data_IF_423246215502
#
_entry.id   IF_423246215502
#
_cell.length_a   1.000
_cell.length_b   1.000
_cell.length_c   1.000
_cell.angle_alpha   90.00
_cell.angle_beta   90.00
_cell.angle_gamma   90.00
#
_symmetry.space_group_name_H-M   'P 1'
#
loop_
_entity.id
_entity.type
_entity.pdbx_description
1 polymer ?
#
# COMPACT_ATOMS: atom_id res chain seq x y z
N UNK A 1 70.28 -10.98 45.98
CA UNK A 1 68.99 -10.69 46.24
C UNK A 1 67.95 -11.38 45.38
N UNK A 2 67.04 -12.16 45.83
CA UNK A 2 66.04 -12.91 44.65
C UNK A 2 64.69 -12.56 43.86
N UNK A 3 65.31 -12.32 42.36
CA UNK A 3 64.02 -11.90 41.62
C UNK A 3 62.61 -12.88 42.23
N UNK A 4 61.74 -12.40 42.95
CA UNK A 4 60.85 -13.53 42.96
C UNK A 4 59.87 -13.18 41.29
N UNK A 5 59.80 -15.03 40.84
CA UNK A 5 59.23 -15.10 39.83
C UNK A 5 57.57 -15.29 39.70
N UNK A 6 56.86 -13.92 39.42
CA UNK A 6 55.69 -14.38 39.37
C UNK A 6 54.80 -15.53 38.72
N UNK A 7 54.33 -16.50 39.55
CA UNK A 7 53.99 -18.53 39.59
C UNK A 7 52.34 -18.05 38.87
N UNK A 8 52.35 -18.01 37.77
CA UNK A 8 50.92 -18.39 36.70
C UNK A 8 50.89 -19.65 36.43
N UNK A 9 49.86 -19.81 37.45
CA UNK A 9 49.49 -21.38 37.18
C UNK A 9 47.91 -21.43 37.82
N UNK A 10 47.56 -22.08 36.95
CA UNK A 10 45.85 -22.56 36.91
C UNK A 10 45.05 -21.63 36.62
N UNK A 11 44.67 -21.64 35.47
CA UNK A 11 43.69 -21.56 34.17
C UNK A 11 43.31 -22.09 33.30
N UNK A 12 43.07 -23.71 33.44
CA UNK A 12 42.93 -24.34 32.20
C UNK A 12 41.99 -25.64 31.91
N UNK A 13 41.54 -25.85 33.48
CA UNK A 13 40.67 -26.98 33.41
C UNK A 13 39.26 -26.61 33.12
N UNK A 14 38.42 -25.47 33.92
CA UNK A 14 37.45 -24.79 33.78
C UNK A 14 36.47 -23.80 32.26
N UNK A 15 37.05 -24.20 31.32
CA UNK A 15 36.64 -24.61 29.96
C UNK A 15 35.58 -24.74 29.30
N UNK A 16 35.98 -26.81 29.78
CA UNK A 16 35.03 -27.48 29.33
C UNK A 16 33.54 -27.71 29.54
N UNK A 17 33.17 -27.63 30.78
CA UNK A 17 32.66 -27.72 31.32
C UNK A 17 31.68 -26.02 30.92
N UNK A 18 32.03 -24.91 30.94
CA UNK A 18 31.40 -23.92 31.21
C UNK A 18 30.74 -23.83 29.78
N UNK A 19 30.69 -24.53 28.38
CA UNK A 19 30.72 -24.18 26.99
C UNK A 19 29.45 -25.06 26.87
N UNK A 20 29.32 -26.43 28.17
CA UNK A 20 27.74 -26.85 28.10
C UNK A 20 27.05 -26.87 29.18
N UNK A 21 27.27 -26.10 29.76
CA UNK A 21 26.09 -24.94 30.53
C UNK A 21 25.58 -23.88 29.58
N UNK A 22 26.13 -23.39 28.96
CA UNK A 22 25.59 -22.17 28.13
C UNK A 22 24.87 -22.46 27.19
N UNK A 23 25.31 -24.27 26.49
CA UNK A 23 24.77 -24.59 25.25
C UNK A 23 23.38 -25.16 25.75
N UNK A 24 23.38 -25.83 27.11
CA UNK A 24 21.99 -26.53 28.02
C UNK A 24 20.97 -24.56 28.37
N UNK A 25 21.73 -23.92 28.94
CA UNK A 25 20.79 -22.62 28.73
C UNK A 25 20.50 -21.95 27.58
N UNK A 26 20.98 -22.02 26.48
CA UNK A 26 20.37 -21.54 25.27
C UNK A 26 18.88 -22.65 24.80
N UNK A 27 19.30 -24.26 25.05
CA UNK A 27 18.39 -25.33 24.77
C UNK A 27 17.33 -24.57 25.11
N UNK A 28 17.40 -24.87 27.05
CA UNK A 28 16.50 -24.50 27.96
C UNK A 28 15.30 -23.15 27.68
N UNK A 29 15.81 -22.18 27.08
CA UNK A 29 15.45 -21.12 26.55
C UNK A 29 13.91 -20.93 25.52
N UNK A 30 14.81 -22.22 24.44
CA UNK A 30 14.11 -22.27 23.11
C UNK A 30 12.59 -23.17 23.64
N UNK A 31 12.98 -24.20 24.28
CA UNK A 31 11.90 -24.99 24.84
C UNK A 31 10.90 -24.54 25.97
N UNK A 32 11.41 -23.61 26.63
CA UNK A 32 10.62 -22.83 27.14
C UNK A 32 9.51 -21.78 26.64
N UNK A 33 10.30 -21.21 25.13
CA UNK A 33 9.97 -20.62 24.70
C UNK A 33 8.66 -21.26 23.95
N UNK A 34 8.41 -22.72 23.56
CA UNK A 34 8.28 -23.62 22.16
C UNK A 34 6.76 -24.24 23.58
N UNK A 35 7.67 -24.33 24.88
CA UNK A 35 6.16 -24.81 25.47
C UNK A 35 4.99 -23.51 25.95
N UNK A 36 5.63 -22.41 25.81
CA UNK A 36 4.71 -21.47 26.64
C UNK A 36 3.70 -20.93 25.69
N UNK A 37 4.47 -21.13 23.79
CA UNK A 37 3.60 -20.82 22.87
C UNK A 37 2.02 -21.86 22.54
N UNK A 38 2.49 -23.58 23.07
CA UNK A 38 1.69 -24.40 22.79
C UNK A 38 0.84 -24.37 24.19
N UNK A 39 1.24 -23.75 25.42
CA UNK A 39 0.49 -23.23 26.62
C UNK A 39 -1.17 -22.46 26.24
N UNK A 40 -0.96 -22.07 25.09
CA UNK A 40 -1.87 -20.32 24.37
C UNK A 40 -2.81 -21.42 23.98
N UNK A 41 -2.60 -22.66 23.05
CA UNK A 41 -3.85 -23.54 22.53
C UNK A 41 -4.04 -24.74 22.96
N UNK A 42 -2.93 -25.59 23.79
CA UNK A 42 -3.26 -26.84 24.33
C UNK A 42 -3.42 -26.89 25.95
N UNK A 43 -4.45 -27.66 25.94
CA UNK A 43 -4.44 -28.08 27.34
C UNK A 43 -3.63 -29.69 28.44
N UNK A 44 -3.07 -28.80 28.20
CA UNK A 44 -1.57 -29.93 28.71
C UNK A 44 -1.01 -29.08 29.59
N UNK A 45 -0.97 -30.06 31.37
CA UNK A 45 -0.97 -29.15 32.90
C UNK A 45 0.74 -28.61 32.69
N UNK A 46 1.34 -29.11 32.03
CA UNK A 46 2.89 -28.25 31.88
C UNK A 46 3.02 -26.93 31.30
N UNK A 47 2.05 -27.07 29.74
CA UNK A 47 2.25 -25.40 29.17
C UNK A 47 1.07 -25.06 29.68
N UNK A 48 -0.11 -25.16 30.49
CA UNK A 48 -1.12 -24.43 30.66
C UNK A 48 -0.79 -23.81 31.91
N UNK A 49 -0.07 -24.76 32.76
CA UNK A 49 0.26 -23.87 33.86
C UNK A 49 1.15 -22.81 34.13
N UNK A 50 2.45 -23.02 32.72
CA UNK A 50 3.37 -21.99 32.71
C UNK A 50 2.73 -20.97 31.82
N UNK A 51 1.73 -20.97 30.66
CA UNK A 51 0.79 -20.37 30.40
C UNK A 51 0.10 -19.17 31.22
N UNK A 52 -0.69 -19.74 32.20
CA UNK A 52 -1.40 -19.19 33.17
C UNK A 52 -0.54 -18.43 34.14
N UNK A 53 0.65 -18.48 34.61
CA UNK A 53 2.03 -18.28 35.25
C UNK A 53 2.01 -16.43 34.55
N UNK A 54 2.35 -17.19 32.98
CA UNK A 54 2.61 -15.99 32.47
C UNK A 54 2.12 -14.83 31.86
N UNK A 55 0.58 -15.54 31.92
CA UNK A 55 -0.39 -14.47 31.99
C UNK A 55 -0.87 -14.03 32.63
N UNK A 56 -0.82 -14.67 34.26
CA UNK A 56 -0.72 -13.28 35.31
C UNK A 56 0.20 -12.44 35.44
N UNK A 57 1.48 -12.59 34.79
CA UNK A 57 2.59 -11.65 35.16
C UNK A 57 2.79 -10.71 33.76
N UNK A 58 2.56 -11.05 32.63
CA UNK A 58 2.96 -10.05 31.30
C UNK A 58 1.05 -9.60 31.08
N UNK A 59 0.28 -10.50 31.13
CA UNK A 59 -0.80 -10.08 30.72
C UNK A 59 -1.00 -10.04 29.12
N UNK A 60 -1.36 -9.81 28.02
CA UNK A 60 -1.31 -9.58 26.91
C UNK A 60 -0.02 -9.71 26.10
N UNK A 61 1.08 -9.49 26.96
CA UNK A 61 2.56 -9.11 26.42
C UNK A 61 3.06 -10.52 26.48
N UNK A 62 2.48 -11.58 27.21
CA UNK A 62 2.91 -13.15 26.96
C UNK A 62 2.84 -13.75 25.80
N UNK A 63 2.10 -13.14 24.58
CA UNK A 63 1.65 -13.70 23.38
C UNK A 63 2.98 -12.84 22.44
N UNK A 64 4.08 -12.41 23.32
CA UNK A 64 5.41 -11.81 22.45
C UNK A 64 5.95 -12.77 22.85
N UNK A 65 6.09 -12.79 24.30
CA UNK A 65 7.27 -14.08 25.36
C UNK A 65 7.70 -15.18 24.47
N UNK A 66 6.87 -15.69 23.77
CA UNK A 66 7.75 -16.82 23.19
C UNK A 66 8.49 -16.59 22.08
N UNK A 67 8.34 -15.55 21.54
CA UNK A 67 9.09 -14.94 20.25
C UNK A 67 10.23 -14.75 20.69
N UNK A 68 10.28 -13.98 21.97
CA UNK A 68 11.01 -12.94 22.62
C UNK A 68 12.51 -14.24 23.20
N UNK A 69 11.80 -15.53 24.14
CA UNK A 69 12.46 -16.56 24.38
C UNK A 69 13.53 -17.02 23.54
N UNK A 70 12.68 -17.37 22.10
CA UNK A 70 13.41 -18.45 21.24
C UNK A 70 14.19 -17.76 20.56
N UNK A 71 13.99 -16.26 20.04
CA UNK A 71 15.10 -14.88 19.79
C UNK A 71 16.55 -14.50 20.68
N UNK A 72 16.54 -15.04 22.24
CA UNK A 72 17.16 -14.75 22.71
C UNK A 72 18.30 -16.82 22.94
N UNK A 73 17.46 -17.45 22.69
CA UNK A 73 18.02 -18.70 22.93
C UNK A 73 18.60 -18.71 21.55
N UNK A 74 18.40 -18.38 20.58
CA UNK A 74 19.06 -19.24 19.45
C UNK A 74 20.26 -17.39 18.54
N UNK A 75 19.88 -16.83 19.42
CA UNK A 75 21.08 -15.51 19.61
C UNK A 75 22.29 -16.19 20.83
N UNK A 76 22.11 -16.95 21.54
CA UNK A 76 22.73 -18.00 22.62
C UNK A 76 23.96 -18.79 21.66
N UNK A 77 23.23 -19.36 21.28
CA UNK A 77 23.81 -20.60 20.17
C UNK A 77 24.16 -20.12 18.93
N UNK A 78 23.96 -18.73 18.62
CA UNK A 78 25.03 -18.90 17.47
C UNK A 78 26.30 -17.97 17.93
N UNK A 79 26.05 -17.08 19.21
CA UNK A 79 27.49 -16.15 19.82
C UNK A 79 28.36 -17.17 19.82
N UNK A 80 29.73 -17.47 19.30
CA UNK A 80 30.85 -17.88 19.67
C UNK A 80 31.40 -18.22 21.01
N UNK A 81 30.78 -17.09 21.94
CA UNK A 81 31.25 -17.14 23.22
C UNK A 81 29.85 -17.77 24.23
N UNK A 82 28.97 -18.39 23.55
CA UNK A 82 27.47 -18.78 24.08
C UNK A 82 27.41 -17.80 25.41
N UNK A 83 27.62 -16.65 25.30
CA UNK A 83 26.61 -15.41 26.11
C UNK A 83 26.05 -14.46 25.41
N UNK A 84 24.82 -14.27 25.62
CA UNK A 84 23.93 -13.46 25.82
C UNK A 84 24.49 -12.06 25.84
N UNK A 85 24.78 -10.87 24.90
CA UNK A 85 25.17 -9.80 25.10
C UNK A 85 24.32 -8.93 26.09
N UNK A 86 24.72 -8.47 26.99
CA UNK A 86 24.17 -7.89 28.14
C UNK A 86 23.07 -6.99 27.38
N UNK A 87 23.80 -6.22 26.64
CA UNK A 87 22.47 -4.98 25.74
C UNK A 87 21.51 -5.85 25.25
N UNK A 88 21.50 -7.17 24.54
CA UNK A 88 19.97 -7.49 23.74
C UNK A 88 19.52 -8.24 25.20
N UNK A 89 19.68 -8.65 26.51
CA UNK A 89 19.18 -9.35 27.39
C UNK A 89 18.34 -7.90 28.31
N UNK A 90 19.40 -7.33 28.44
CA UNK A 90 18.56 -5.91 28.74
C UNK A 90 17.15 -5.38 27.84
N UNK A 91 17.52 -5.02 26.58
CA UNK A 91 16.81 -4.71 25.79
C UNK A 91 15.25 -5.75 25.66
N UNK A 92 15.45 -6.76 25.32
CA UNK A 92 14.32 -7.73 25.39
C UNK A 92 13.47 -7.79 26.81
N UNK A 93 14.38 -7.24 28.12
CA UNK A 93 13.44 -7.70 29.14
C UNK A 93 12.94 -6.05 29.12
N UNK A 94 13.69 -5.49 28.83
CA UNK A 94 12.98 -3.89 28.73
C UNK A 94 11.83 -3.36 28.31
N UNK A 95 12.11 -4.55 26.80
CA UNK A 95 10.86 -4.36 25.66
C UNK A 95 9.63 -5.37 26.32
N UNK A 96 9.49 -6.19 27.13
CA UNK A 96 8.57 -7.07 27.35
C UNK A 96 7.50 -5.90 28.74
N UNK A 97 8.86 -5.63 29.78
CA UNK A 97 8.30 -4.84 30.61
C UNK A 97 7.42 -3.60 30.59
N UNK A 98 7.98 -3.02 29.51
CA UNK A 98 7.36 -1.36 28.54
C UNK A 98 6.48 -2.16 27.86
N UNK A 99 6.03 -2.92 27.10
CA UNK A 99 4.84 -3.49 26.45
C UNK A 99 3.99 -3.86 27.57
N UNK A 100 4.38 -4.45 28.06
CA UNK A 100 2.88 -5.11 29.12
C UNK A 100 2.79 -3.84 30.31
N UNK A 101 3.50 -2.62 30.68
CA UNK A 101 2.94 -1.26 30.82
C UNK A 101 2.41 -0.89 29.85
N UNK A 102 2.42 -0.64 28.83
CA UNK A 102 1.92 -0.05 28.14
C UNK A 102 0.37 -0.46 27.64
N UNK A 103 0.39 -2.27 27.88
CA UNK A 103 -0.92 -2.48 27.64
C UNK A 103 -2.02 -2.52 29.11
N UNK A 104 -1.02 -2.13 30.15
CA UNK A 104 -1.51 -1.88 31.39
C UNK A 104 -2.58 -0.62 31.13
N UNK A 105 -1.90 0.60 30.86
CA UNK A 105 -1.61 1.93 30.58
C UNK A 105 -3.15 2.12 29.57
N UNK A 106 -3.18 1.50 28.51
CA UNK A 106 -4.04 1.52 27.53
C UNK A 106 -5.55 0.82 27.44
N UNK A 107 -5.37 -0.79 27.94
CA UNK A 107 -6.27 -1.50 28.11
C UNK A 107 -6.59 -2.68 29.60
N UNK A 108 -5.77 -2.08 30.49
CA UNK A 108 -5.79 -3.02 32.15
C UNK A 108 -5.73 -4.36 31.85
N UNK A 109 -4.63 -4.30 30.95
CA UNK A 109 -4.43 -6.05 30.66
C UNK A 109 -2.41 -6.14 30.20
N UNK A 110 -2.39 -5.66 31.26
CA UNK A 110 -0.45 -5.27 31.50
C UNK A 110 -0.02 -6.92 32.19
N UNK A 111 -0.82 -7.84 33.02
CA UNK A 111 -0.20 -8.36 33.93
C UNK A 111 -0.01 -7.70 35.45
N UNK A 112 0.78 -8.64 36.38
CA UNK A 112 0.97 -7.82 37.57
C UNK A 112 2.30 -7.19 37.05
N UNK A 113 3.02 -7.58 36.25
CA UNK A 113 4.30 -6.44 36.12
C UNK A 113 3.73 -5.35 35.19
N UNK A 114 2.91 -5.23 34.11
CA UNK A 114 2.32 -4.00 33.65
C UNK A 114 1.63 -3.23 34.70
N UNK A 115 1.01 -3.53 36.18
CA UNK A 115 0.32 -3.11 36.95
C UNK A 115 1.47 -2.58 38.13
N UNK A 116 2.15 -2.84 38.23
CA UNK A 116 3.90 -2.12 39.09
C UNK A 116 3.88 -1.02 38.74
N UNK A 117 4.66 -1.43 37.33
CA UNK A 117 5.38 -0.45 36.54
C UNK A 117 4.62 0.47 36.23
N UNK A 118 3.49 0.35 35.23
CA UNK A 118 2.66 1.32 34.90
C UNK A 118 1.98 2.32 35.72
N UNK A 119 1.49 2.09 36.56
CA UNK A 119 0.40 2.68 37.81
C UNK A 119 1.77 3.30 38.87
N UNK A 120 2.79 2.50 39.00
CA UNK A 120 3.96 3.83 39.19
C UNK A 120 3.98 5.47 38.28
N UNK A 121 4.27 5.45 37.20
CA UNK A 121 4.06 6.50 36.18
C UNK A 121 2.96 6.52 35.91
N UNK A 122 1.48 6.42 35.82
CA UNK A 122 0.60 6.63 35.82
C UNK A 122 0.01 7.41 37.12
N UNK A 123 0.45 7.28 38.65
CA UNK A 123 0.18 8.06 39.50
C UNK A 123 1.19 9.70 39.13
N UNK A 124 2.32 9.46 38.92
CA UNK A 124 2.85 10.38 38.80
C UNK A 124 2.38 11.56 37.24
N UNK A 125 2.09 11.24 36.45
CA UNK A 125 1.89 11.78 35.26
C UNK A 125 0.63 11.82 34.63
N UNK A 126 -0.47 10.81 34.83
CA UNK A 126 -1.47 10.81 34.15
C UNK A 126 -1.20 9.17 33.54
N UNK A 127 -2.98 8.80 33.22
CA UNK A 127 -3.05 7.38 32.37
C UNK A 127 -2.66 7.89 30.68
N UNK A 128 -2.88 9.30 30.29
CA UNK A 128 -2.09 9.56 28.75
C UNK A 128 -1.31 9.57 28.94
N UNK A 129 -0.07 10.28 29.25
CA UNK A 129 0.89 10.81 29.51
C UNK A 129 1.95 9.51 29.86
N UNK A 130 1.16 8.69 30.99
CA UNK A 130 2.18 7.45 30.84
C UNK A 130 2.20 6.81 29.55
N UNK A 131 0.78 6.59 29.04
CA UNK A 131 0.41 5.40 27.70
C UNK A 131 1.47 5.93 26.97
N UNK A 132 1.56 7.24 26.58
CA UNK A 132 2.52 7.70 25.67
C UNK A 132 4.18 7.96 25.53
N UNK A 133 4.60 7.70 27.05
CA UNK A 133 6.03 7.22 26.96
C UNK A 133 6.02 5.65 27.42
N UNK A 134 5.38 4.70 27.64
CA UNK A 134 5.55 3.53 27.56
C UNK A 134 5.13 3.12 26.06
N UNK A 135 4.38 3.94 25.26
CA UNK A 135 4.79 3.61 23.23
C UNK A 135 6.20 4.08 23.28
N UNK A 136 6.51 4.95 23.60
CA UNK A 136 7.68 5.43 22.92
C UNK A 136 8.65 4.43 23.07
N UNK A 137 9.33 4.30 25.05
CA UNK A 137 9.74 3.41 24.93
C UNK A 137 10.09 1.64 24.84
N UNK A 138 8.45 1.63 24.44
CA UNK A 138 8.55 -0.01 23.57
C UNK A 138 9.18 0.65 22.59
N UNK A 139 8.69 1.39 21.37
CA UNK A 139 9.25 1.30 20.25
C UNK A 139 10.78 1.47 20.22
N UNK A 140 11.46 2.43 20.80
CA UNK A 140 12.82 2.45 21.19
C UNK A 140 13.39 0.57 22.09
N UNK A 141 12.68 -0.03 22.97
CA UNK A 141 13.11 -1.29 22.96
C UNK A 141 13.00 -1.81 22.03
N UNK A 142 12.42 -2.01 20.91
CA UNK A 142 11.94 -3.11 19.90
C UNK A 142 13.17 -2.59 19.17
N UNK A 143 13.74 -1.47 18.18
CA UNK A 143 15.05 -1.41 17.74
C UNK A 143 16.05 -1.75 18.50
N UNK A 144 16.07 -1.51 19.89
CA UNK A 144 17.22 -1.92 20.31
C UNK A 144 17.44 -2.90 20.59
N UNK A 145 16.57 -4.13 20.80
CA UNK A 145 16.41 -5.30 20.87
C UNK A 145 16.61 -6.29 19.64
N UNK A 146 16.33 -5.68 18.49
CA UNK A 146 16.53 -6.19 16.82
C UNK A 146 17.10 -5.60 16.31
N UNK A 147 18.16 -4.93 16.98
CA UNK A 147 19.36 -3.77 15.88
C UNK A 147 18.75 -3.36 14.55
N UNK A 148 16.89 -2.94 14.96
CA UNK A 148 16.47 -2.23 13.70
C UNK A 148 17.06 -0.41 13.58
N UNK A 149 17.56 -0.16 12.59
CA UNK A 149 17.92 0.83 11.85
C UNK A 149 17.20 1.61 12.09
N UNK A 150 16.76 2.93 12.64
CA UNK A 150 16.36 4.03 13.04
C UNK A 150 15.33 5.04 11.48
N UNK A 151 16.37 4.69 10.46
CA UNK A 151 15.79 4.68 9.12
C UNK A 151 14.58 4.35 8.70
N UNK A 152 14.47 3.03 9.43
CA UNK A 152 13.12 2.64 9.02
C UNK A 152 11.71 2.93 9.95
N UNK A 153 12.17 3.84 10.83
CA UNK A 153 10.60 5.13 11.06
C UNK A 153 10.43 6.15 10.04
N UNK A 154 11.65 6.56 9.18
CA UNK A 154 11.62 7.43 8.68
C UNK A 154 10.53 7.17 7.30
N UNK A 155 10.61 5.73 6.71
CA UNK A 155 10.19 5.11 5.59
C UNK A 155 8.90 4.90 6.49
N UNK A 156 8.37 4.24 7.88
CA UNK A 156 7.13 3.75 8.33
C UNK A 156 6.68 5.17 8.27
N UNK A 157 6.52 6.60 8.29
CA UNK A 157 6.11 8.01 8.65
C UNK A 157 6.39 8.55 7.08
N UNK A 158 6.91 7.95 5.94
CA UNK A 158 6.61 7.97 4.57
C UNK A 158 5.49 7.46 4.21
N UNK A 159 5.04 6.24 4.71
CA UNK A 159 3.70 5.45 4.38
C UNK A 159 2.80 6.42 5.18
N UNK A 160 3.26 6.94 6.17
CA UNK A 160 2.12 7.81 6.80
C UNK A 160 1.85 8.88 6.19
N UNK A 161 2.80 9.39 5.74
CA UNK A 161 2.70 10.55 4.87
C UNK A 161 2.08 9.78 3.58
N UNK A 162 0.41 9.98 3.19
CA UNK A 162 0.27 10.16 2.41
C UNK A 162 0.91 9.99 0.55
N UNK A 163 1.31 9.00 0.01
CA UNK A 163 1.50 9.01 -0.99
C UNK A 163 0.18 9.52 -2.04
N UNK A 164 0.72 10.38 -2.58
CA UNK A 164 -0.32 10.67 -3.37
C UNK A 164 -1.21 9.92 -4.08
N UNK A 165 -2.24 9.43 -4.24
CA UNK A 165 -2.95 8.34 -4.74
C UNK A 165 -2.47 8.53 -6.11
N UNK A 166 -1.57 7.37 -6.74
CA UNK A 166 -1.73 7.24 -8.22
C UNK A 166 -2.98 6.86 -8.80
N UNK A 167 -3.43 7.68 -9.07
CA UNK A 167 -4.53 7.60 -9.39
C UNK A 167 -5.25 9.45 -9.65
N UNK A 168 -4.68 10.51 -9.16
CA UNK A 168 -4.50 11.65 -8.95
C UNK A 168 -3.45 12.24 -9.86
N UNK A 169 -3.32 11.53 -10.79
CA UNK A 169 -2.57 12.11 -12.08
C UNK A 169 -3.78 13.35 -12.63
N UNK A 170 -3.49 14.60 -12.02
CA UNK A 170 -4.34 15.76 -12.05
C UNK A 170 -5.12 15.33 -13.75
N UNK A 171 -6.69 15.68 -13.67
CA UNK A 171 -7.24 16.10 -14.66
C UNK A 171 -6.68 16.99 -15.63
N UNK A 172 -5.92 18.22 -15.02
CA UNK A 172 -4.99 18.82 -16.47
C UNK A 172 -3.33 18.30 -16.99
N UNK A 173 -2.79 17.56 -16.37
CA UNK A 173 -1.91 16.51 -17.09
C UNK A 173 -2.37 15.33 -17.67
N UNK A 174 -3.71 14.53 -17.66
CA UNK A 174 -4.29 13.74 -18.57
C UNK A 174 -4.70 14.92 -19.73
N UNK A 175 -5.49 15.77 -19.52
CA UNK A 175 -5.92 16.55 -20.66
C UNK A 175 -4.49 17.22 -21.49
N UNK A 176 -3.22 17.70 -20.56
CA UNK A 176 -2.14 17.88 -21.45
C UNK A 176 -0.97 16.81 -21.97
N UNK A 177 -1.64 15.23 -21.60
CA UNK A 177 -1.29 13.67 -22.45
C UNK A 177 -1.93 13.75 -23.20
N UNK A 178 -3.18 14.47 -23.73
CA UNK A 178 -4.33 13.85 -24.82
C UNK A 178 -3.09 15.12 -25.50
N UNK A 179 -2.64 14.68 -26.45
CA UNK A 179 -2.27 15.42 -27.42
C UNK A 179 -3.58 15.14 -28.31
N UNK A 180 -3.86 16.71 -29.18
CA UNK A 180 -4.86 16.96 -29.62
C UNK A 180 -5.22 16.04 -30.88
N UNK A 181 -6.12 15.54 -31.04
CA UNK A 181 -6.38 14.75 -32.27
C UNK A 181 -6.61 15.03 -33.49
N UNK A 182 -5.56 15.33 -34.05
CA UNK A 182 -5.92 15.68 -35.53
C UNK A 182 -7.09 15.76 -36.49
N UNK A 183 -7.56 16.41 -36.46
CA UNK A 183 -8.68 16.72 -37.31
C UNK A 183 -8.34 17.37 -38.42
N UNK A 184 -8.06 16.40 -39.77
CA UNK A 184 -7.77 17.04 -41.27
C UNK A 184 -9.35 17.49 -41.86
N UNK A 185 -9.43 18.74 -42.02
CA UNK A 185 -10.54 19.15 -42.32
C UNK A 185 -10.54 19.90 -44.21
N UNK A 186 -10.83 18.50 -44.82
CA UNK A 186 -10.25 19.30 -46.42
C UNK A 186 -11.31 20.28 -46.80
N UNK A 187 -12.24 20.21 -45.75
CA UNK A 187 -13.61 20.90 -46.33
C UNK A 187 -14.53 21.56 -45.31
N UNK A 188 -15.20 22.95 -45.32
CA UNK A 188 -15.65 23.16 -44.00
C UNK A 188 -17.22 22.74 -43.53
N UNK A 189 -16.25 21.53 -42.66
CA UNK A 189 -17.38 20.73 -41.65
C UNK A 189 -18.30 21.57 -40.48
N UNK A 190 -19.20 20.90 -40.10
CA UNK A 190 -19.83 21.70 -38.93
C UNK A 190 -19.01 20.49 -37.29
N UNK A 191 -18.47 21.51 -36.82
CA UNK A 191 -18.34 21.40 -35.27
C UNK A 191 -19.55 20.94 -34.23
N UNK A 192 -20.16 19.93 -34.08
CA UNK A 192 -21.01 19.38 -32.76
C UNK A 192 -20.50 20.42 -31.20
N UNK A 193 -20.48 21.76 -30.78
CA UNK A 193 -19.93 21.60 -29.55
C UNK A 193 -21.24 20.80 -28.61
N UNK A 194 -20.78 19.68 -27.82
CA UNK A 194 -21.50 19.45 -26.16
C UNK A 194 -22.69 20.61 -26.11
N UNK A 195 -23.93 20.87 -26.37
CA UNK A 195 -24.63 21.54 -26.24
C UNK A 195 -25.89 21.50 -26.95
N UNK A 196 -27.16 21.04 -26.30
CA UNK A 196 -28.23 20.93 -26.79
C UNK A 196 -28.96 20.60 -28.41
N UNK A 197 -29.70 18.87 -27.67
CA UNK A 197 -30.54 18.32 -28.96
C UNK A 197 -32.09 19.74 -28.84
N UNK A 198 -31.72 20.07 -30.12
CA UNK A 198 -32.76 20.77 -30.64
C UNK A 198 -33.81 20.08 -31.29
N UNK A 199 -34.74 19.80 -31.08
CA UNK A 199 -36.32 19.81 -31.51
C UNK A 199 -36.04 18.74 -33.46
N UNK A 200 -36.83 17.41 -32.70
CA UNK A 200 -37.33 16.92 -33.90
C UNK A 200 -38.14 17.75 -34.15
N UNK A 201 -38.21 18.84 -35.14
CA UNK A 201 -39.75 19.29 -35.90
C UNK A 201 -39.22 18.82 -37.81
N UNK A 202 -40.09 17.67 -38.03
CA UNK A 202 -40.18 17.13 -39.13
C UNK A 202 -41.36 18.36 -40.26
N UNK A 203 -40.28 19.13 -40.56
CA UNK A 203 -40.89 19.74 -41.19
C UNK A 203 -40.57 19.89 -42.90
N UNK A 204 -41.07 18.20 -43.21
CA UNK A 204 -40.79 18.13 -44.67
C UNK A 204 -42.05 18.65 -45.08
N UNK A 205 -42.06 19.90 -45.37
CA UNK A 205 -42.93 20.36 -46.94
C UNK A 205 -42.94 19.78 -48.02
N UNK A 206 -43.78 18.72 -48.17
CA UNK A 206 -43.73 17.58 -49.88
C UNK A 206 -44.47 18.78 -50.74
N UNK A 207 -43.40 19.97 -51.50
CA UNK A 207 -44.36 20.34 -52.72
C UNK A 207 -43.57 19.44 -53.83
N UNK A 208 -43.93 18.75 -54.16
CA UNK A 208 -43.92 18.20 -55.40
C UNK A 208 -45.45 18.39 -56.01
N UNK A 209 -45.94 18.88 -57.30
CA UNK A 209 -47.23 18.68 -58.16
C UNK A 209 -46.40 16.95 -58.81
N UNK A 210 -48.07 16.24 -58.91
CA UNK A 210 -47.32 15.26 -59.29
C UNK A 210 -47.18 15.38 -60.84
N UNK A 211 -45.76 14.78 -61.27
CA UNK A 211 -45.10 15.03 -62.59
C UNK A 211 -45.81 13.77 -63.60
N UNK A 212 -46.16 14.45 -64.42
CA UNK A 212 -47.12 13.18 -65.74
C UNK A 212 -45.59 12.91 -66.34
N UNK A 213 -44.97 11.71 -66.69
CA UNK A 213 -44.15 11.52 -67.22
C UNK A 213 -44.63 11.42 -68.36
N UNK A 214 -44.89 11.94 -69.30
CA UNK A 214 -44.91 11.88 -71.07
C UNK A 214 -44.04 12.93 -71.32
N UNK A 215 -42.79 11.91 -71.86
CA UNK A 215 -41.66 12.90 -72.39
C UNK A 215 -42.50 13.18 -74.01
N UNK A 216 -42.83 15.03 -73.92
CA UNK A 216 -42.91 15.60 -75.30
C UNK A 216 -41.47 15.74 -76.22
N UNK A 217 -41.39 14.84 -76.93
CA UNK A 217 -40.00 15.02 -77.49
C UNK A 217 -40.41 15.89 -78.98
N UNK A 218 -40.06 16.90 -78.81
CA UNK A 218 -39.97 18.18 -80.29
C UNK A 218 -38.55 18.14 -79.98
N UNK A 219 -37.54 18.06 -80.88
CA UNK A 219 -36.76 17.69 -81.35
C UNK A 219 -35.54 19.39 -81.05
N UNK A 220 -36.22 20.06 -81.42
CA UNK A 220 -35.81 21.33 -81.01
C UNK A 220 -36.58 22.46 -80.89
N UNK A 221 -36.54 22.95 -79.63
CA UNK A 221 -37.04 24.47 -79.37
C UNK A 221 -36.38 25.68 -79.45
N UNK A 222 -36.59 26.18 -80.64
CA UNK A 222 -35.96 27.75 -81.17
C UNK A 222 -35.98 28.77 -79.93
N UNK A 223 -37.28 28.52 -78.81
CA UNK A 223 -37.26 30.47 -77.93
C UNK A 223 -36.60 29.05 -76.15
N UNK A 224 -35.75 27.69 -76.34
CA UNK A 224 -34.91 27.47 -75.37
C UNK A 224 -34.00 28.54 -74.91
N UNK A 225 -33.94 29.33 -74.11
CA UNK A 225 -32.27 30.30 -73.52
C UNK A 225 -31.73 29.51 -72.44
N UNK A 226 -30.72 29.26 -72.25
CA UNK A 226 -29.99 28.63 -71.35
C UNK A 226 -30.25 28.94 -69.75
N UNK A 227 -31.13 27.65 -68.75
CA UNK A 227 -30.73 28.29 -67.33
C UNK A 227 -29.68 28.76 -66.96
N UNK A 228 -29.98 30.32 -65.87
CA UNK A 228 -28.89 30.50 -65.51
C UNK A 228 -28.10 29.70 -64.34
N UNK A 229 -27.33 29.39 -64.20
CA UNK A 229 -26.49 29.18 -62.67
C UNK A 229 -26.96 29.25 -61.92
N UNK A 230 -27.68 30.06 -61.40
CA UNK A 230 -28.54 30.40 -59.97
C UNK A 230 -28.80 29.50 -59.61
N UNK A 231 -29.70 28.60 -60.75
CA UNK A 231 -30.56 27.59 -60.27
C UNK A 231 -29.84 25.93 -59.90
N UNK A 232 -28.21 26.09 -59.86
CA UNK A 232 -27.11 25.48 -59.13
C UNK A 232 -27.63 25.97 -57.93
N UNK A 233 -28.00 24.63 -56.78
CA UNK A 233 -28.15 24.69 -55.77
C UNK A 233 -26.22 24.96 -55.16
N UNK A 234 -25.36 25.99 -54.72
CA UNK A 234 -24.50 25.69 -53.59
C UNK A 234 -24.67 25.57 -52.89
N UNK A 235 -25.68 24.33 -52.01
CA UNK A 235 -25.46 23.82 -50.85
C UNK A 235 -25.01 22.44 -50.84
N UNK A 236 -23.77 22.41 -50.87
CA UNK A 236 -22.89 21.34 -50.27
C UNK A 236 -23.08 21.55 -48.97
N UNK A 237 -24.18 20.50 -48.88
CA UNK A 237 -23.96 19.76 -47.11
C UNK A 237 -22.82 19.75 -46.92
N UNK A 238 -22.05 20.19 -45.58
CA UNK A 238 -21.22 20.16 -44.51
C UNK A 238 -21.20 18.78 -44.44
N UNK A 239 -19.55 18.46 -44.28
CA UNK A 239 -19.64 16.57 -44.20
C UNK A 239 -19.70 17.42 -42.01
N UNK A 240 -20.01 15.93 -41.78
CA UNK A 240 -20.34 16.10 -40.36
C UNK A 240 -19.25 14.92 -40.07
N UNK A 241 -18.25 15.12 -39.23
CA UNK A 241 -17.08 14.23 -38.89
C UNK A 241 -18.14 13.55 -37.51
N UNK A 242 -19.16 13.45 -36.99
CA UNK A 242 -19.24 12.70 -35.92
C UNK A 242 -18.70 13.14 -34.44
N UNK A 243 -18.89 12.50 -33.69
CA UNK A 243 -17.94 12.11 -32.79
C UNK A 243 -16.63 11.46 -32.60
N UNK A 244 -15.60 11.99 -33.74
CA UNK A 244 -14.30 11.21 -33.99
C UNK A 244 -13.00 11.11 -32.68
N UNK A 245 -13.79 11.47 -31.67
CA UNK A 245 -13.19 11.12 -30.87
C UNK A 245 -13.71 9.48 -29.52
N UNK A 246 -14.88 10.08 -29.74
CA UNK A 246 -15.50 8.53 -29.04
C UNK A 246 -14.98 7.52 -29.37
N UNK A 247 -14.98 7.34 -30.86
CA UNK A 247 -14.98 6.44 -31.74
C UNK A 247 -13.24 5.89 -31.73
N UNK A 248 -12.20 7.13 -31.52
CA UNK A 248 -10.75 6.57 -31.20
C UNK A 248 -11.15 5.94 -30.19
N UNK A 249 -11.87 6.16 -28.91
CA UNK A 249 -11.23 5.35 -27.61
C UNK A 249 -11.88 4.06 -27.79
N UNK A 250 -13.39 4.07 -28.42
CA UNK A 250 -13.74 2.72 -28.43
C UNK A 250 -13.00 1.59 -29.19
N UNK A 251 -12.21 2.55 -30.16
CA UNK A 251 -10.98 1.91 -30.99
C UNK A 251 -9.91 1.06 -29.99
N UNK A 252 -9.54 2.19 -29.38
CA UNK A 252 -8.17 1.47 -28.38
C UNK A 252 -9.03 0.54 -27.15
N UNK A 253 -9.93 1.18 -27.15
CA UNK A 253 -10.67 -0.06 -25.40
C UNK A 253 -10.50 -1.36 -26.80
N UNK A 254 -11.08 -1.90 -27.32
CA UNK A 254 -11.77 -2.64 -28.36
C UNK A 254 -10.17 -3.28 -28.59
N UNK A 255 -9.18 -3.17 -29.20
CA UNK A 255 -8.18 -3.49 -29.01
C UNK A 255 -7.10 -3.79 -28.13
N UNK A 256 -7.23 -3.11 -27.07
CA UNK A 256 -6.94 -3.32 -25.92
C UNK A 256 -7.24 -4.48 -25.17
N UNK A 257 -8.72 -4.79 -25.55
CA UNK A 257 -9.16 -6.49 -24.82
C UNK A 257 -8.51 -7.89 -25.67
N UNK A 258 -7.95 -7.36 -26.76
CA UNK A 258 -7.05 -8.21 -27.64
C UNK A 258 -5.66 -8.05 -27.03
N UNK A 259 -5.32 -7.18 -25.74
CA UNK A 259 -3.91 -7.42 -25.38
C UNK A 259 -3.15 -6.45 -26.91
N UNK A 260 -3.84 -5.82 -27.48
CA UNK A 260 -3.09 -5.15 -28.81
C UNK A 260 -2.96 -3.37 -28.59
N UNK A 261 -1.80 -2.77 -28.48
CA UNK A 261 -2.00 -1.06 -28.25
C UNK A 261 -2.04 -0.65 -29.29
N UNK A 262 -3.01 -0.10 -29.17
CA UNK A 262 -3.25 1.07 -30.77
C UNK A 262 -3.81 2.63 -30.78
N UNK A 263 -2.89 3.33 -31.09
CA UNK A 263 -3.33 4.34 -30.89
C UNK A 263 -3.60 4.93 -32.34
N UNK A 264 -4.49 6.30 -32.47
CA UNK A 264 -4.92 6.78 -33.19
C UNK A 264 -4.55 7.89 -33.03
N UNK A 265 -4.06 8.97 -34.37
CA UNK A 265 -3.05 10.18 -34.70
C UNK A 265 -4.69 10.57 -34.93
N UNK A 266 -5.37 10.48 -35.59
CA UNK A 266 -6.51 11.49 -36.13
C UNK A 266 -7.49 10.52 -37.41
N UNK A 267 -8.74 11.75 -37.40
CA UNK A 267 -8.99 11.54 -38.59
C UNK A 267 -9.13 12.37 -40.31
N UNK A 268 -9.79 12.00 -41.08
CA UNK A 268 -9.39 12.79 -42.24
C UNK A 268 -10.93 12.48 -42.57
N UNK A 269 -11.45 14.19 -42.93
CA UNK A 269 -13.07 14.10 -43.40
C UNK A 269 -13.49 15.34 -44.44
#
# INVERSE_FOLDING_TARGET
MAKRRKKNSKKTEDIKSSGFWRGVGAVTLIIAGIVLFFGSFINAPIPRGFWDGSWDLLGIATIVAPILLVYLGALKFLSEDGQIPLAKMAGSIGLIVSFASLLQTTGGQGGSLGRVVGDVLVSAMGKFLASLVFFVLTVFAAFFTFKIDPKILLKLIGLFRRQPAEGEEDLASLKSKLSPFQLNEGVPVVHHSAGRMSSLRNTAEKLAPDQNHAALTTTSDPDWQFPPLSLLSDKQDKADAGDVTGNAEIIKGTYGNFNIDVAVEGANV
#
